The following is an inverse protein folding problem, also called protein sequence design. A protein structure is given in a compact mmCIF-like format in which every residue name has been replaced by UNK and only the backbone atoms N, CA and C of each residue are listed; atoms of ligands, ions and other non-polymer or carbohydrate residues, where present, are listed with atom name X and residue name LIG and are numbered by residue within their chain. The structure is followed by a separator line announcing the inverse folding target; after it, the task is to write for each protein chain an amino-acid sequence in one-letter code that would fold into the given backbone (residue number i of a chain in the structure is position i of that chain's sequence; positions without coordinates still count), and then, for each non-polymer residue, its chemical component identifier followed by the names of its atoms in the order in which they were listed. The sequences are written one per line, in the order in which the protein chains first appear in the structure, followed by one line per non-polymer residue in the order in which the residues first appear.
data_IF_052128965809
#
_entry.id   IF_052128965809
#
_cell.length_a   1.000
_cell.length_b   1.000
_cell.length_c   1.000
_cell.angle_alpha   90.00
_cell.angle_beta   90.00
_cell.angle_gamma   90.00
#
_symmetry.space_group_name_H-M   'P 1'
#
loop_
_entity.id
_entity.type
_entity.pdbx_description
1 polymer ?
#
# COMPACT_ATOMS: atom_id res chain seq x y z
N UNK A 1 -25.73 -11.51 65.18
CA UNK A 1 -25.93 -12.23 63.91
C UNK A 1 -24.26 -11.77 63.18
N UNK A 2 -22.96 -12.37 63.80
CA UNK A 2 -21.93 -12.03 63.37
C UNK A 2 -21.39 -12.70 61.64
N UNK A 3 -21.63 -12.24 60.49
CA UNK A 3 -21.16 -13.38 59.62
C UNK A 3 -19.17 -12.96 59.81
N UNK A 4 -18.80 -14.08 60.45
CA UNK A 4 -17.11 -13.59 60.01
C UNK A 4 -16.24 -14.41 58.49
N UNK A 5 -16.08 -13.52 57.81
CA UNK A 5 -15.23 -14.16 56.53
C UNK A 5 -14.16 -14.10 56.75
N UNK A 6 -13.71 -15.54 55.97
CA UNK A 6 -11.90 -15.63 56.48
C UNK A 6 -11.21 -15.07 55.09
N UNK A 7 -10.19 -14.48 55.43
CA UNK A 7 -9.03 -14.48 54.86
C UNK A 7 -8.24 -15.23 54.35
N UNK A 8 -8.25 -15.48 53.19
CA UNK A 8 -7.12 -16.24 51.97
C UNK A 8 -5.96 -15.70 52.06
N UNK A 9 -5.03 -16.18 52.27
CA UNK A 9 -2.92 -15.35 52.46
C UNK A 9 -3.06 -16.10 50.65
N UNK A 10 -2.57 -15.37 49.95
CA UNK A 10 -1.98 -15.95 48.85
C UNK A 10 -0.84 -15.19 48.57
N UNK A 11 0.19 -16.15 48.85
CA UNK A 11 1.99 -15.80 48.54
C UNK A 11 1.90 -15.21 47.18
N UNK A 12 2.52 -14.02 46.88
CA UNK A 12 3.26 -13.22 45.77
C UNK A 12 4.75 -14.00 45.32
N UNK A 13 4.46 -14.85 44.74
CA UNK A 13 6.09 -14.91 44.12
C UNK A 13 6.44 -14.17 42.80
N UNK A 14 7.13 -13.03 42.55
CA UNK A 14 7.37 -12.66 41.54
C UNK A 14 8.51 -13.66 40.62
N UNK A 15 8.18 -14.15 39.96
CA UNK A 15 9.08 -14.97 38.79
C UNK A 15 9.43 -13.52 37.86
N UNK A 16 10.77 -13.24 38.08
CA UNK A 16 11.22 -12.03 36.79
C UNK A 16 11.71 -13.18 35.81
N UNK A 17 11.49 -12.50 34.33
CA UNK A 17 12.22 -13.45 33.37
C UNK A 17 13.23 -13.09 33.28
N UNK A 18 14.45 -14.26 32.80
CA UNK A 18 15.77 -14.27 32.53
C UNK A 18 15.76 -13.61 31.44
N UNK A 19 16.76 -12.28 31.54
CA UNK A 19 17.24 -12.16 29.73
C UNK A 19 17.67 -10.67 29.95
N UNK A 20 18.63 -10.21 30.40
CA UNK A 20 19.35 -9.14 30.67
C UNK A 20 21.24 -9.01 30.31
N UNK A 21 22.11 -9.10 29.74
CA UNK A 21 23.23 -9.39 29.48
C UNK A 21 23.62 -8.05 30.32
N UNK A 22 23.99 -7.84 31.23
CA UNK A 22 25.07 -6.66 31.85
C UNK A 22 26.52 -7.23 31.25
N UNK A 23 26.78 -5.68 30.64
CA UNK A 23 27.70 -5.35 29.82
C UNK A 23 29.06 -4.82 31.04
N UNK A 24 29.81 -5.33 31.14
CA UNK A 24 30.84 -5.01 32.21
C UNK A 24 31.16 -3.64 32.36
N UNK A 25 31.63 -3.52 33.48
CA UNK A 25 32.66 -1.77 33.82
C UNK A 25 34.03 -2.41 34.60
N UNK A 26 34.53 -1.83 33.07
CA UNK A 26 36.06 -1.92 33.11
C UNK A 26 36.06 -1.02 32.53
N UNK A 27 36.11 0.02 32.56
CA UNK A 27 37.07 1.56 31.99
C UNK A 27 36.76 3.08 32.84
N UNK A 28 37.63 3.03 33.57
CA UNK A 28 37.79 4.33 33.98
C UNK A 28 37.92 5.52 33.28
N UNK A 29 37.53 6.56 32.89
CA UNK A 29 37.70 8.20 32.12
C UNK A 29 38.61 8.46 33.02
N UNK A 30 39.80 8.46 32.70
CA UNK A 30 41.01 9.45 33.05
C UNK A 30 40.38 11.05 33.13
N UNK A 31 40.03 11.90 33.84
CA UNK A 31 40.53 13.82 34.21
C UNK A 31 41.34 14.15 33.62
N UNK A 32 41.08 14.76 32.57
CA UNK A 32 41.96 15.95 31.65
C UNK A 32 41.75 17.49 32.09
N UNK A 33 42.28 18.62 33.06
CA UNK A 33 41.73 19.41 33.37
C UNK A 33 41.98 20.27 31.92
N UNK A 34 40.92 20.63 31.02
CA UNK A 34 41.37 21.60 30.07
C UNK A 34 41.40 23.11 30.36
N UNK A 35 42.29 23.65 30.61
CA UNK A 35 42.48 24.99 30.88
C UNK A 35 42.33 26.09 30.14
N UNK A 36 41.17 26.32 29.47
CA UNK A 36 40.41 27.85 29.00
C UNK A 36 39.73 28.43 29.79
N UNK A 37 40.23 29.49 30.35
CA UNK A 37 39.92 30.53 30.92
C UNK A 37 39.39 31.68 30.16
N UNK A 38 38.12 32.48 29.70
CA UNK A 38 37.75 33.07 28.95
C UNK A 38 36.93 33.98 30.10
N UNK A 39 36.00 34.49 30.09
CA UNK A 39 35.32 36.22 30.89
C UNK A 39 35.32 36.94 29.87
N UNK A 40 33.81 36.76 29.73
CA UNK A 40 33.78 39.02 29.15
C UNK A 40 33.82 39.75 30.36
N UNK A 41 34.29 40.10 30.59
CA UNK A 41 33.97 41.59 31.47
C UNK A 41 33.27 42.52 30.21
N UNK A 42 32.76 43.87 31.35
CA UNK A 42 31.91 44.18 30.24
C UNK A 42 32.78 45.97 29.45
N UNK A 43 32.13 46.05 28.54
CA UNK A 43 32.69 47.46 28.22
C UNK A 43 31.57 48.23 28.05
N UNK A 44 32.13 49.13 29.26
CA UNK A 44 31.90 50.90 29.08
C UNK A 44 31.94 51.62 27.71
N UNK A 45 31.18 52.20 27.31
CA UNK A 45 31.77 53.64 26.20
C UNK A 45 29.93 54.05 25.79
N UNK A 46 30.33 55.28 26.46
CA UNK A 46 29.35 56.33 25.77
C UNK A 46 30.16 56.80 24.56
N UNK A 47 29.37 57.76 23.80
CA UNK A 47 28.98 59.44 23.98
C UNK A 47 27.53 59.47 23.40
N UNK A 48 26.59 60.31 23.90
CA UNK A 48 26.91 62.17 23.66
C UNK A 48 25.93 62.35 22.42
N UNK A 49 25.20 62.11 22.32
CA UNK A 49 24.31 63.38 21.31
C UNK A 49 22.74 63.84 21.26
N UNK A 50 22.17 64.26 21.58
CA UNK A 50 20.98 64.78 21.31
C UNK A 50 20.56 65.01 19.98
N UNK A 51 19.19 65.03 19.90
CA UNK A 51 18.55 66.18 20.06
C UNK A 51 16.63 66.27 20.21
N UNK A 52 16.51 67.04 20.83
CA UNK A 52 15.14 67.75 21.29
C UNK A 52 13.86 67.32 20.99
N UNK A 53 12.77 66.66 21.20
CA UNK A 53 11.68 67.25 20.67
C UNK A 53 10.37 66.92 22.23
N UNK A 54 9.60 67.72 22.00
CA UNK A 54 8.72 68.11 23.47
C UNK A 54 7.74 67.34 23.74
N UNK A 55 7.25 67.16 24.89
CA UNK A 55 6.05 66.60 25.03
C UNK A 55 5.07 67.50 25.12
N UNK A 56 3.76 67.26 24.43
CA UNK A 56 2.22 67.77 24.26
C UNK A 56 1.70 66.96 25.55
N UNK A 57 1.25 68.39 25.89
CA UNK A 57 0.52 68.30 26.97
C UNK A 57 -0.92 67.73 27.24
N UNK A 58 -1.71 67.09 27.87
CA UNK A 58 -3.00 67.16 28.01
C UNK A 58 -3.79 67.81 28.67
N UNK A 59 -4.63 68.28 28.70
CA UNK A 59 -5.39 69.15 29.40
C UNK A 59 -6.32 68.68 30.41
N UNK A 60 -6.03 69.71 31.57
CA UNK A 60 -6.98 69.72 32.76
C UNK A 60 -8.64 69.01 32.62
N UNK A 61 -9.02 68.23 32.90
CA UNK A 61 -10.43 68.08 32.92
C UNK A 61 -11.12 68.61 34.72
N UNK A 62 -11.87 69.43 34.40
CA UNK A 62 -12.66 70.02 35.56
C UNK A 62 -13.92 68.52 35.82
N UNK A 63 -13.45 68.52 37.78
CA UNK A 63 -15.09 67.43 38.18
C UNK A 63 -15.59 68.76 39.00
N UNK A 64 -17.07 68.86 37.66
CA UNK A 64 -18.08 69.39 38.51
C UNK A 64 -19.42 69.02 37.44
N UNK A 65 -20.15 67.63 37.89
CA UNK A 65 -21.21 67.64 37.70
C UNK A 65 -22.50 66.40 38.28
N UNK A 66 -23.29 66.56 38.61
CA UNK A 66 -23.98 65.66 39.20
C UNK A 66 -24.30 64.46 38.62
N UNK A 67 -24.86 63.42 39.41
CA UNK A 67 -25.65 62.21 39.09
C UNK A 67 -27.72 62.23 38.77
N UNK A 68 -27.69 61.57 37.65
CA UNK A 68 -29.16 61.65 37.49
C UNK A 68 -28.80 60.05 37.34
N UNK A 69 -30.08 59.95 37.96
CA UNK A 69 -30.88 58.28 38.05
C UNK A 69 -31.28 57.77 36.57
N UNK A 70 -30.93 56.39 35.72
CA UNK A 70 -31.94 56.21 35.37
C UNK A 70 -32.35 54.54 34.88
N UNK A 71 -33.44 54.23 34.66
CA UNK A 71 -33.95 52.71 34.99
C UNK A 71 -33.16 51.89 33.99
N UNK A 72 -33.40 50.67 33.92
CA UNK A 72 -33.16 49.65 33.54
C UNK A 72 -34.52 49.05 32.46
N UNK A 73 -34.48 48.85 31.28
CA UNK A 73 -35.37 48.57 30.52
C UNK A 73 -35.15 47.42 29.64
N UNK A 74 -35.69 46.27 30.33
CA UNK A 74 -36.06 45.14 29.71
C UNK A 74 -36.87 44.84 28.49
N UNK A 75 -35.68 44.29 27.24
CA UNK A 75 -36.67 43.34 26.38
C UNK A 75 -35.84 41.91 25.74
N UNK A 76 -36.72 41.05 25.45
CA UNK A 76 -36.05 39.88 24.49
C UNK A 76 -36.16 40.14 23.31
N UNK A 77 -35.51 39.16 22.84
CA UNK A 77 -35.55 38.68 21.45
C UNK A 77 -36.84 37.67 21.23
N UNK A 78 -37.31 38.25 19.89
CA UNK A 78 -38.30 37.22 19.22
C UNK A 78 -37.99 37.08 18.04
N UNK A 79 -37.95 35.77 17.84
CA UNK A 79 -38.27 35.46 16.10
C UNK A 79 -37.03 35.55 15.30
N UNK A 80 -37.34 33.94 14.51
CA UNK A 80 -36.35 33.61 13.42
C UNK A 80 -37.23 34.03 12.23
N UNK A 81 -36.50 34.32 11.39
CA UNK A 81 -37.03 34.35 10.00
C UNK A 81 -36.29 33.88 8.55
N UNK A 82 -37.28 32.87 8.13
CA UNK A 82 -37.13 32.02 6.99
C UNK A 82 -36.83 32.97 5.65
N UNK A 83 -35.92 32.08 4.68
CA UNK A 83 -36.18 32.37 3.06
C UNK A 83 -35.27 33.54 2.76
N UNK A 84 -34.01 33.15 2.10
CA UNK A 84 -33.72 33.64 0.75
C UNK A 84 -33.19 32.91 0.23
N UNK A 85 -33.69 32.92 -1.45
CA UNK A 85 -33.53 32.30 -2.58
C UNK A 85 -32.45 33.24 -3.16
N UNK A 86 -31.28 32.83 -3.85
CA UNK A 86 -30.42 33.87 -4.36
C UNK A 86 -29.49 33.58 -5.14
N UNK A 87 -29.58 32.71 -6.61
CA UNK A 87 -28.83 32.70 -7.65
C UNK A 87 -27.73 33.70 -7.73
N UNK A 88 -26.31 32.37 -8.14
CA UNK A 88 -25.33 33.20 -8.43
C UNK A 88 -25.06 33.46 -10.51
N UNK A 89 -24.39 34.58 -10.21
CA UNK A 89 -24.08 34.77 -11.97
C UNK A 89 -22.30 34.43 -11.94
N UNK A 90 -22.02 34.06 -12.93
CA UNK A 90 -20.96 34.35 -13.43
C UNK A 90 -18.98 34.32 -13.15
N UNK A 91 -18.89 33.62 -14.14
CA UNK A 91 -16.95 33.49 -14.52
C UNK A 91 -16.05 33.81 -13.51
N UNK A 92 -15.56 32.46 -13.57
CA UNK A 92 -13.74 32.61 -12.78
C UNK A 92 -12.99 31.77 -14.00
N UNK A 93 -11.79 32.16 -14.46
CA UNK A 93 -10.83 31.92 -15.24
C UNK A 93 -10.72 30.54 -15.20
N UNK A 94 -10.24 29.79 -16.02
CA UNK A 94 -9.48 29.09 -16.53
C UNK A 94 -7.99 28.74 -16.46
N UNK A 95 -7.25 28.03 -15.20
CA UNK A 95 -5.77 28.45 -16.07
C UNK A 95 -5.16 27.32 -17.05
N UNK A 96 -4.03 27.74 -17.74
CA UNK A 96 -3.71 26.47 -18.71
C UNK A 96 -2.64 25.65 -17.43
N UNK A 97 -2.04 24.76 -18.05
CA UNK A 97 -1.31 24.11 -17.30
C UNK A 97 -0.12 24.11 -18.08
N UNK A 98 0.87 24.43 -17.44
CA UNK A 98 2.50 25.11 -18.02
C UNK A 98 3.08 24.01 -18.14
N UNK A 99 3.55 23.22 -19.23
CA UNK A 99 4.21 22.06 -19.57
C UNK A 99 5.48 22.11 -19.06
N UNK A 100 5.80 21.66 -17.69
CA UNK A 100 7.61 21.53 -17.57
C UNK A 100 7.68 20.43 -18.03
N UNK A 101 9.01 20.76 -18.74
CA UNK A 101 9.58 19.43 -19.08
C UNK A 101 10.65 19.18 -17.70
N UNK A 102 11.07 18.16 -17.44
CA UNK A 102 12.45 17.55 -16.31
C UNK A 102 12.53 16.49 -16.54
N UNK A 103 13.87 16.56 -17.18
CA UNK A 103 14.39 14.95 -17.61
C UNK A 103 15.40 15.27 -16.50
N UNK A 104 15.08 13.63 -15.57
CA UNK A 104 16.46 12.69 -15.23
C UNK A 104 16.35 11.45 -15.15
N UNK A 105 17.19 10.84 -15.21
CA UNK A 105 17.49 9.36 -15.69
C UNK A 105 17.33 8.86 -14.40
N UNK A 106 16.38 7.71 -14.67
CA UNK A 106 16.65 6.35 -13.44
C UNK A 106 17.22 5.23 -14.15
N UNK A 107 18.68 4.88 -13.31
CA UNK A 107 19.12 3.54 -13.29
C UNK A 107 18.82 2.41 -13.60
N UNK A 108 19.32 1.96 -14.30
CA UNK A 108 18.77 0.15 -14.54
C UNK A 108 19.19 -0.48 -13.25
N UNK A 109 18.83 -1.21 -12.68
CA UNK A 109 18.77 -2.35 -11.67
C UNK A 109 18.28 -3.72 -12.86
N UNK A 110 18.94 -4.99 -12.70
CA UNK A 110 18.54 -6.31 -13.48
C UNK A 110 17.64 -7.25 -12.72
N UNK A 111 16.49 -7.23 -13.05
CA UNK A 111 15.53 -8.59 -12.23
C UNK A 111 15.70 -9.37 -13.14
N UNK A 112 16.19 -10.62 -12.60
CA UNK A 112 16.02 -11.97 -12.97
C UNK A 112 15.25 -12.74 -13.80
N UNK A 113 15.63 -12.95 -14.90
CA UNK A 113 14.52 -13.89 -15.68
C UNK A 113 14.84 -15.41 -15.16
N UNK A 114 13.62 -15.94 -14.51
CA UNK A 114 13.72 -17.24 -14.39
C UNK A 114 13.17 -18.30 -15.37
N UNK A 115 13.96 -19.27 -16.16
CA UNK A 115 13.57 -19.98 -16.64
C UNK A 115 12.84 -21.00 -16.56
N UNK A 116 11.77 -21.58 -17.26
CA UNK A 116 11.28 -22.88 -16.97
C UNK A 116 11.65 -23.71 -18.08
N UNK A 117 12.62 -24.76 -17.77
CA UNK A 117 13.39 -26.01 -18.72
C UNK A 117 12.01 -27.06 -18.94
N UNK A 118 11.33 -27.26 -19.51
CA UNK A 118 10.60 -28.59 -19.88
C UNK A 118 10.97 -29.40 -21.68
N UNK A 119 11.70 -29.97 -21.70
CA UNK A 119 11.99 -30.89 -23.07
C UNK A 119 10.77 -31.58 -23.34
N UNK A 120 10.46 -31.81 -24.28
CA UNK A 120 9.32 -32.76 -24.90
C UNK A 120 9.56 -32.99 -26.28
N UNK A 121 9.60 -34.20 -26.45
CA UNK A 121 10.30 -34.57 -28.09
C UNK A 121 8.56 -34.74 -28.60
N UNK A 122 8.78 -34.43 -30.30
CA UNK A 122 7.26 -34.77 -31.12
C UNK A 122 8.10 -35.90 -32.42
N UNK A 123 8.13 -37.15 -32.48
CA UNK A 123 8.68 -37.52 -33.24
C UNK A 123 7.79 -37.07 -34.65
N UNK A 124 8.69 -36.93 -35.49
CA UNK A 124 8.16 -36.86 -36.82
C UNK A 124 7.82 -38.82 -37.99
N UNK A 125 7.03 -39.03 -38.08
CA UNK A 125 6.77 -40.36 -38.79
C UNK A 125 6.50 -39.64 -40.14
N UNK A 126 7.58 -39.89 -41.27
CA UNK A 126 6.92 -39.55 -42.80
C UNK A 126 7.06 -41.18 -43.22
N UNK A 127 6.19 -41.37 -43.71
CA UNK A 127 5.71 -42.78 -44.56
C UNK A 127 6.35 -42.50 -45.81
N UNK A 128 7.29 -42.88 -46.59
CA UNK A 128 7.44 -42.94 -48.21
C UNK A 128 6.92 -44.27 -48.76
N UNK A 129 6.27 -44.61 -48.98
CA UNK A 129 5.51 -45.51 -50.49
C UNK A 129 6.16 -45.36 -51.65
N UNK A 130 7.26 -46.62 -52.01
CA UNK A 130 7.16 -46.49 -53.86
C UNK A 130 7.72 -48.08 -53.64
N UNK A 131 6.42 -48.63 -54.89
CA UNK A 131 6.78 -49.68 -55.56
C UNK A 131 6.52 -49.43 -56.35
N UNK A 132 7.32 -49.98 -57.36
CA UNK A 132 7.29 -49.70 -58.87
C UNK A 132 7.38 -51.87 -59.68
N UNK A 133 6.97 -52.04 -60.71
CA UNK A 133 6.84 -53.09 -61.10
C UNK A 133 7.09 -53.22 -62.47
N UNK A 134 7.61 -54.12 -63.20
CA UNK A 134 7.52 -54.59 -64.67
C UNK A 134 7.73 -55.97 -65.76
N UNK A 135 7.28 -55.76 -66.19
CA UNK A 135 7.32 -56.71 -67.35
C UNK A 135 7.81 -58.41 -67.50
N UNK A 136 6.61 -59.08 -68.32
CA UNK A 136 7.12 -60.56 -68.52
C UNK A 136 6.09 -60.34 -70.19
N UNK A 137 6.98 -61.07 -71.06
CA UNK A 137 7.19 -61.19 -72.32
C UNK A 137 7.35 -62.88 -72.77
N UNK A 138 6.29 -63.90 -72.80
CA UNK A 138 6.60 -65.15 -73.17
C UNK A 138 6.43 -65.31 -74.71
N UNK A 139 7.71 -66.33 -75.57
CA UNK A 139 7.19 -66.79 -76.40
C UNK A 139 7.55 -68.50 -76.41
N UNK A 140 6.86 -69.02 -76.80
CA UNK A 140 6.45 -70.38 -77.16
C UNK A 140 6.92 -71.34 -78.44
N UNK A 141 7.11 -72.30 -78.29
CA UNK A 141 8.00 -73.37 -79.25
C UNK A 141 6.75 -73.59 -80.74
N UNK A 142 7.57 -73.29 -81.73
CA UNK A 142 6.44 -74.05 -82.84
C UNK A 142 6.93 -75.53 -83.11
N UNK A 143 5.38 -76.35 -83.07
CA UNK A 143 5.37 -77.68 -83.20
C UNK A 143 5.39 -78.01 -84.61
N UNK A 144 6.67 -78.96 -85.43
CA UNK A 144 6.32 -79.14 -86.77
C UNK A 144 5.45 -79.94 -87.04
N UNK A 145 4.74 -80.39 -88.29
CA UNK A 145 3.71 -81.74 -88.27
C UNK A 145 4.35 -83.01 -88.41
N UNK A 146 4.38 -84.27 -87.98
CA UNK A 146 5.18 -85.02 -88.35
C UNK A 146 4.87 -86.16 -89.84
N UNK A 147 4.14 -85.57 -90.16
CA UNK A 147 3.53 -85.63 -91.86
C UNK A 147 4.38 -84.98 -92.71
N UNK A 148 4.64 -84.07 -92.08
CA UNK A 148 5.48 -83.00 -93.33
C UNK A 148 6.86 -83.78 -93.59
N UNK A 149 7.47 -84.39 -91.83
CA UNK A 149 8.78 -85.13 -92.01
C UNK A 149 8.89 -86.32 -93.19
N UNK A 150 7.64 -87.12 -92.79
CA UNK A 150 7.37 -88.41 -93.34
C UNK A 150 7.57 -87.96 -95.03
N UNK A 151 6.91 -87.18 -95.41
CA UNK A 151 6.92 -86.46 -96.99
C UNK A 151 8.08 -85.89 -97.41
N UNK A 152 9.15 -85.06 -96.67
CA UNK A 152 10.85 -85.02 -96.66
C UNK A 152 11.57 -85.46 -96.91
N UNK A 153 11.37 -86.85 -95.82
CA UNK A 153 11.86 -87.94 -96.17
C UNK A 153 12.06 -88.76 -97.44
N UNK A 154 10.55 -88.85 -98.05
CA UNK A 154 10.58 -89.77 -98.99
C UNK A 154 10.63 -89.30 -100.64
N UNK A 155 11.24 -87.56 -100.26
CA UNK A 155 11.24 -86.79 -101.60
C UNK A 155 12.85 -86.94 -101.62
N UNK A 156 13.53 -86.92 -100.29
CA UNK A 156 14.80 -87.53 -100.47
C UNK A 156 15.56 -88.49 -100.72
N UNK A 157 14.71 -89.38 -100.66
CA UNK A 157 15.27 -91.13 -101.60
C UNK A 157 15.86 -90.95 -103.19
N UNK A 158 15.21 -90.35 -103.94
CA UNK A 158 15.38 -90.31 -105.38
C UNK A 158 17.03 -89.43 -105.97
N UNK A 159 16.39 -88.41 -105.01
CA UNK A 159 18.24 -87.25 -104.61
C UNK A 159 19.30 -88.50 -104.48
N UNK A 160 19.26 -89.37 -104.03
CA UNK A 160 20.47 -90.16 -103.60
C UNK A 160 20.59 -91.37 -104.62
N UNK A 161 19.64 -91.76 -105.32
CA UNK A 161 19.91 -92.32 -106.66
C UNK A 161 20.31 -91.79 -108.05
N UNK A 162 20.03 -90.55 -107.87
CA UNK A 162 20.69 -89.36 -109.12
C UNK A 162 22.19 -89.26 -108.91
N UNK A 163 22.64 -88.99 -107.56
CA UNK A 163 24.31 -89.06 -107.11
C UNK A 163 24.82 -90.14 -107.55
N UNK A 164 24.38 -91.18 -107.68
CA UNK A 164 24.82 -92.74 -107.53
C UNK A 164 25.24 -92.79 -109.18
N UNK A 165 24.16 -92.72 -110.23
CA UNK A 165 24.32 -92.84 -111.44
C UNK A 165 25.27 -91.62 -111.98
N UNK A 166 25.30 -90.40 -111.32
CA UNK A 166 26.07 -89.16 -112.07
C UNK A 166 27.81 -89.60 -112.06
N UNK A 167 28.05 -90.22 -110.66
CA UNK A 167 29.09 -90.69 -110.32
C UNK A 167 29.91 -91.91 -111.15
N UNK A 168 28.67 -93.35 -111.53
CA UNK A 168 29.26 -94.44 -111.81
C UNK A 168 29.58 -93.92 -113.93
N UNK A 169 28.50 -93.03 -114.26
CA UNK A 169 28.51 -92.32 -115.73
C UNK A 169 29.93 -91.27 -115.54
N UNK A 170 30.58 -90.83 -115.04
CA UNK A 170 31.60 -90.08 -115.60
C UNK A 170 32.60 -90.83 -115.74
N UNK A 171 32.98 -92.08 -115.71
CA UNK A 171 34.20 -92.82 -116.08
C UNK A 171 33.97 -93.53 -117.30
N UNK A 172 33.15 -93.36 -117.96
CA UNK A 172 33.35 -93.64 -119.37
C UNK A 172 32.17 -92.80 -120.32
N UNK A 173 32.90 -92.19 -121.30
CA UNK A 173 32.12 -91.55 -122.79
C UNK A 173 30.32 -92.11 -122.89
N UNK A 174 29.54 -90.82 -122.04
CA UNK A 174 28.00 -91.61 -122.18
C UNK A 174 27.77 -91.55 -124.00
N UNK A 175 26.92 -92.59 -124.31
CA UNK A 175 26.64 -92.28 -125.56
C UNK A 175 25.27 -91.59 -125.70
N UNK A 176 24.83 -91.40 -127.08
CA UNK A 176 23.46 -90.55 -127.23
C UNK A 176 22.44 -91.18 -126.86
N UNK A 177 22.31 -92.48 -125.92
CA UNK A 177 21.40 -92.66 -125.92
C UNK A 177 20.97 -92.94 -124.23
N UNK A 178 22.37 -92.74 -123.79
CA UNK A 178 22.27 -92.46 -122.07
C UNK A 178 21.70 -91.00 -121.92
N UNK A 179 21.29 -90.45 -123.07
CA UNK A 179 21.41 -88.66 -122.47
C UNK A 179 19.71 -88.54 -122.73
N UNK A 180 19.11 -89.69 -123.55
CA UNK A 180 17.46 -89.64 -123.92
C UNK A 180 17.01 -90.04 -122.60
N UNK A 181 17.46 -91.19 -121.95
CA UNK A 181 17.11 -91.93 -121.35
C UNK A 181 16.87 -90.67 -120.16
N UNK A 182 17.74 -90.18 -119.25
CA UNK A 182 17.70 -89.79 -118.46
C UNK A 182 16.83 -88.17 -118.50
N UNK A 183 16.53 -87.67 -119.76
CA UNK A 183 15.67 -86.70 -120.12
C UNK A 183 14.08 -87.12 -120.35
N UNK A 184 13.91 -88.41 -120.69
CA UNK A 184 12.91 -89.49 -120.18
C UNK A 184 12.11 -89.42 -119.00
N UNK A 185 13.65 -89.75 -117.63
CA UNK A 185 13.47 -89.75 -116.33
C UNK A 185 13.15 -88.34 -115.82
N UNK A 186 13.91 -87.72 -116.20
CA UNK A 186 13.00 -86.18 -115.82
C UNK A 186 12.21 -85.93 -115.60
N UNK A 187 11.46 -85.88 -117.37
CA UNK A 187 10.30 -85.84 -117.83
C UNK A 187 9.15 -86.74 -116.82
N UNK A 188 9.32 -88.07 -116.65
CA UNK A 188 8.64 -88.70 -115.73
C UNK A 188 8.57 -88.03 -114.16
N UNK A 189 9.76 -87.96 -113.91
CA UNK A 189 9.66 -87.01 -112.21
C UNK A 189 8.65 -85.69 -112.14
N UNK A 190 9.22 -85.05 -113.42
CA UNK A 190 8.55 -83.85 -113.39
C UNK A 190 6.82 -83.91 -113.24
N UNK A 191 6.15 -84.92 -114.21
CA UNK A 191 4.98 -85.43 -114.03
C UNK A 191 4.00 -86.10 -113.02
N UNK A 192 5.18 -86.89 -112.35
CA UNK A 192 4.75 -87.29 -111.11
C UNK A 192 4.45 -85.96 -109.95
N UNK A 193 5.25 -84.99 -110.00
CA UNK A 193 5.12 -84.25 -109.33
C UNK A 193 4.12 -82.99 -109.31
N UNK A 194 3.78 -82.80 -110.33
CA UNK A 194 2.93 -81.92 -111.00
C UNK A 194 1.10 -82.72 -110.92
N UNK A 195 1.57 -84.31 -110.42
CA UNK A 195 -0.14 -84.90 -110.39
C UNK A 195 -0.29 -84.84 -108.84
N UNK A 196 0.92 -84.85 -108.13
CA UNK A 196 1.05 -84.36 -106.73
C UNK A 196 -0.01 -83.48 -105.78
N UNK A 197 0.84 -82.27 -106.69
CA UNK A 197 0.53 -80.71 -106.49
C UNK A 197 -1.08 -80.60 -106.53
N UNK A 198 -0.93 -80.57 -107.66
CA UNK A 198 -2.44 -80.86 -107.88
C UNK A 198 -3.32 -81.52 -107.50
N UNK A 199 -3.64 -82.38 -107.35
CA UNK A 199 -3.83 -83.44 -105.56
C UNK A 199 -3.89 -82.88 -104.43
N UNK A 200 -3.00 -82.43 -104.26
CA UNK A 200 -2.89 -81.18 -102.63
C UNK A 200 -3.84 -79.97 -102.82
N UNK A 201 -3.82 -79.45 -103.79
CA UNK A 201 -4.49 -78.41 -104.32
C UNK A 201 -5.98 -77.87 -104.83
N UNK A 202 -6.64 -79.45 -104.73
CA UNK A 202 -7.89 -79.93 -105.17
C UNK A 202 -8.56 -80.20 -103.82
N UNK A 203 -7.50 -80.58 -102.75
CA UNK A 203 -8.40 -81.08 -101.62
C UNK A 203 -8.42 -79.82 -100.84
N UNK A 204 -6.90 -78.88 -100.92
CA UNK A 204 -7.21 -77.52 -99.66
C UNK A 204 -8.67 -76.96 -100.70
N UNK A 205 -9.33 -76.56 -101.74
CA UNK A 205 -9.79 -76.04 -102.32
C UNK A 205 -11.25 -76.53 -101.75
N UNK A 206 -11.57 -77.80 -101.97
CA UNK A 206 -12.77 -78.60 -101.41
C UNK A 206 -12.59 -78.71 -99.94
N UNK A 207 -11.93 -78.18 -99.24
CA UNK A 207 -11.69 -78.40 -97.38
C UNK A 207 -12.22 -77.05 -97.19
N UNK A 208 -11.57 -75.89 -98.16
CA UNK A 208 -12.25 -74.56 -98.27
C UNK A 208 -13.64 -74.10 -98.42
N UNK A 209 -14.17 -75.18 -99.58
CA UNK A 209 -15.39 -74.46 -99.69
C UNK A 209 -16.61 -75.08 -99.18
N UNK A 210 -16.14 -76.62 -98.05
CA UNK A 210 -16.98 -77.25 -97.14
C UNK A 210 -16.76 -76.34 -96.13
N UNK A 211 -15.79 -75.15 -95.77
CA UNK A 211 -15.49 -74.75 -94.38
C UNK A 211 -16.20 -73.05 -94.72
N UNK A 212 -16.74 -72.83 -96.15
CA UNK A 212 -16.77 -71.79 -95.97
C UNK A 212 -19.04 -70.90 -95.41
N UNK A 213 -19.20 -72.24 -95.18
CA UNK A 213 -20.36 -72.19 -94.59
C UNK A 213 -20.38 -71.83 -93.10
N UNK A 214 -19.10 -72.60 -92.34
CA UNK A 214 -19.44 -72.60 -91.20
C UNK A 214 -18.03 -71.04 -90.87
N UNK A 215 -17.48 -70.74 -91.41
CA UNK A 215 -16.89 -69.60 -91.14
C UNK A 215 -17.24 -68.23 -91.34
N UNK A 216 -18.44 -68.22 -92.32
CA UNK A 216 -19.51 -66.80 -92.43
C UNK A 216 -20.79 -66.69 -91.02
N UNK A 217 -20.90 -67.89 -90.61
CA UNK A 217 -21.79 -67.87 -89.87
C UNK A 217 -21.00 -67.64 -88.13
N UNK A 218 -19.39 -67.53 -88.11
CA UNK A 218 -18.60 -67.43 -86.83
C UNK A 218 -18.64 -66.06 -87.17
N UNK A 219 -18.10 -65.43 -88.36
CA UNK A 219 -17.97 -63.77 -88.35
C UNK A 219 -18.78 -62.95 -88.31
N UNK A 220 -19.52 -63.47 -88.65
CA UNK A 220 -21.33 -63.24 -88.48
C UNK A 220 -21.90 -63.02 -86.55
N UNK A 221 -21.15 -64.13 -85.90
CA UNK A 221 -21.70 -63.82 -84.62
C UNK A 221 -20.45 -63.11 -83.75
N UNK A 222 -19.15 -63.12 -84.40
CA UNK A 222 -18.22 -62.28 -83.77
C UNK A 222 -18.80 -60.74 -83.82
N UNK A 223 -19.31 -60.47 -85.46
CA UNK A 223 -19.83 -58.96 -85.94
C UNK A 223 -20.88 -58.33 -84.76
N UNK A 224 -21.58 -59.50 -84.49
CA UNK A 224 -22.71 -58.83 -83.11
C UNK A 224 -22.00 -58.63 -82.16
N UNK A 225 -21.50 -60.02 -81.39
CA UNK A 225 -21.00 -59.41 -80.38
C UNK A 225 -19.78 -58.26 -80.14
N UNK A 226 -19.20 -57.84 -81.09
CA UNK A 226 -18.24 -56.61 -81.34
C UNK A 226 -19.58 -55.39 -81.29
N UNK A 227 -20.49 -55.61 -81.75
CA UNK A 227 -21.50 -54.07 -82.00
C UNK A 227 -22.07 -53.96 -80.62
N UNK A 228 -22.24 -55.38 -79.34
CA UNK A 228 -22.78 -55.38 -78.23
C UNK A 228 -21.87 -54.41 -77.17
N UNK A 229 -20.39 -54.93 -77.37
CA UNK A 229 -19.43 -54.50 -76.85
C UNK A 229 -19.12 -52.76 -76.88
N UNK A 230 -19.44 -52.09 -78.39
CA UNK A 230 -19.89 -50.76 -78.71
C UNK A 230 -20.72 -50.42 -78.02
N UNK A 231 -22.07 -50.35 -77.68
CA UNK A 231 -22.90 -49.91 -77.18
C UNK A 231 -22.88 -49.91 -75.46
N UNK A 232 -21.83 -51.20 -75.05
CA UNK A 232 -21.91 -51.39 -73.92
C UNK A 232 -20.83 -50.33 -73.58
N UNK A 233 -19.71 -49.85 -74.02
CA UNK A 233 -18.68 -48.86 -73.85
C UNK A 233 -19.22 -47.24 -74.17
N UNK A 234 -20.27 -47.31 -74.71
CA UNK A 234 -21.24 -45.92 -74.72
C UNK A 234 -21.28 -45.50 -73.99
N UNK A 235 -22.23 -46.88 -73.32
CA UNK A 235 -22.89 -46.62 -71.79
C UNK A 235 -22.38 -46.33 -70.76
N UNK A 236 -21.21 -46.88 -70.41
CA UNK A 236 -20.37 -47.01 -69.55
C UNK A 236 -19.82 -45.52 -69.52
N UNK A 237 -19.12 -44.77 -70.83
CA UNK A 237 -18.73 -43.23 -71.41
C UNK A 237 -19.88 -42.19 -70.71
N UNK A 238 -21.06 -42.42 -71.24
CA UNK A 238 -22.33 -41.35 -70.65
C UNK A 238 -22.03 -41.46 -68.92
N UNK A 239 -22.19 -42.27 -68.59
CA UNK A 239 -22.21 -42.82 -67.28
C UNK A 239 -21.18 -42.08 -66.30
N UNK A 240 -19.75 -42.24 -66.91
CA UNK A 240 -18.78 -42.08 -66.42
C UNK A 240 -18.69 -40.18 -66.35
N UNK A 241 -19.10 -39.59 -67.87
CA UNK A 241 -19.54 -37.99 -67.81
C UNK A 241 -20.26 -37.67 -67.13
N UNK A 242 -21.51 -38.22 -66.81
CA UNK A 242 -22.72 -38.24 -65.88
C UNK A 242 -22.19 -38.02 -64.26
N UNK A 243 -21.38 -38.70 -63.46
CA UNK A 243 -20.59 -39.04 -62.63
C UNK A 243 -19.62 -37.71 -62.58
N UNK A 244 -18.95 -37.94 -63.32
CA UNK A 244 -18.22 -36.85 -62.92
C UNK A 244 -18.71 -35.26 -63.29
N UNK A 245 -19.46 -34.72 -64.18
CA UNK A 245 -20.47 -33.65 -63.79
C UNK A 245 -21.25 -33.41 -62.38
N UNK A 246 -21.55 -34.58 -61.91
CA UNK A 246 -22.09 -34.62 -60.40
C UNK A 246 -20.64 -34.10 -59.49
N UNK A 247 -19.92 -34.98 -59.53
CA UNK A 247 -18.28 -34.68 -59.01
C UNK A 247 -17.99 -33.40 -58.96
N UNK A 248 -18.07 -32.99 -59.89
CA UNK A 248 -17.55 -31.78 -60.16
C UNK A 248 -18.87 -30.48 -59.06
N UNK A 249 -19.72 -30.89 -59.38
CA UNK A 249 -20.59 -30.00 -58.78
C UNK A 249 -20.37 -30.20 -57.04
N UNK A 250 -20.67 -31.39 -56.59
CA UNK A 250 -19.88 -31.29 -55.35
C UNK A 250 -19.52 -31.01 -54.52
N UNK A 251 -17.87 -30.89 -55.96
CA UNK A 251 -16.32 -29.99 -54.95
C UNK A 251 -16.74 -28.76 -55.29
N UNK A 252 -17.51 -28.19 -55.89
CA UNK A 252 -18.04 -26.53 -56.14
C UNK A 252 -18.69 -26.40 -54.67
N UNK A 253 -19.89 -27.13 -54.26
CA UNK A 253 -20.47 -26.75 -53.11
C UNK A 253 -19.47 -27.47 -51.88
N UNK A 254 -18.78 -27.96 -52.08
CA UNK A 254 -17.44 -28.08 -50.51
C UNK A 254 -16.67 -27.17 -50.65
N UNK A 255 -16.18 -26.30 -51.90
CA UNK A 255 -15.96 -25.33 -52.34
C UNK A 255 -16.11 -24.05 -51.24
N UNK A 256 -17.64 -23.92 -51.92
CA UNK A 256 -18.24 -22.92 -51.29
C UNK A 256 -18.32 -22.84 -49.88
N UNK A 257 -18.79 -24.00 -49.34
CA UNK A 257 -19.14 -24.29 -47.86
C UNK A 257 -17.86 -23.70 -47.42
N UNK A 258 -16.30 -24.22 -47.37
CA UNK A 258 -15.28 -24.00 -47.28
C UNK A 258 -14.98 -22.89 -46.62
N UNK A 259 -15.29 -21.97 -47.80
CA UNK A 259 -15.01 -20.50 -47.97
C UNK A 259 -16.06 -19.72 -47.10
N UNK A 260 -17.35 -20.07 -46.89
CA UNK A 260 -18.18 -19.78 -45.89
C UNK A 260 -17.65 -20.09 -44.59
N UNK A 261 -17.14 -21.05 -44.27
CA UNK A 261 -16.90 -21.48 -43.09
C UNK A 261 -15.54 -20.84 -42.49
N UNK A 262 -14.55 -21.09 -43.60
CA UNK A 262 -13.43 -19.52 -43.09
C UNK A 262 -13.98 -18.59 -43.24
N UNK A 263 -14.38 -17.62 -43.89
CA UNK A 263 -15.31 -16.35 -43.78
C UNK A 263 -16.22 -16.34 -42.12
N UNK A 264 -16.50 -17.58 -41.64
CA UNK A 264 -17.49 -17.26 -40.25
C UNK A 264 -16.20 -17.49 -39.39
N UNK A 265 -14.90 -18.39 -39.13
CA UNK A 265 -13.71 -18.37 -38.55
C UNK A 265 -13.36 -16.60 -38.31
N UNK A 266 -12.90 -16.20 -39.71
CA UNK A 266 -12.47 -15.19 -39.54
C UNK A 266 -13.51 -13.94 -38.94
N UNK A 267 -14.55 -14.16 -38.79
CA UNK A 267 -15.24 -12.90 -38.38
C UNK A 267 -15.52 -13.38 -36.88
N UNK A 268 -15.69 -14.66 -36.54
CA UNK A 268 -15.95 -15.08 -35.13
C UNK A 268 -14.63 -14.70 -34.33
N UNK A 269 -12.76 -14.89 -35.35
CA UNK A 269 -11.78 -14.51 -34.51
C UNK A 269 -11.88 -13.07 -34.34
N UNK A 270 -12.47 -12.04 -35.16
CA UNK A 270 -12.62 -10.47 -35.34
C UNK A 270 -13.73 -10.57 -34.10
N UNK A 271 -14.53 -10.51 -34.00
CA UNK A 271 -15.17 -10.82 -32.92
C UNK A 271 -14.39 -11.42 -31.24
N UNK A 272 -14.19 -12.44 -31.57
CA UNK A 272 -12.79 -12.72 -30.10
C UNK A 272 -11.88 -11.66 -29.75
N UNK A 273 -11.16 -11.28 -30.93
CA UNK A 273 -10.37 -10.27 -30.89
C UNK A 273 -11.20 -8.75 -29.91
N UNK A 274 -12.04 -8.43 -30.48
CA UNK A 274 -12.75 -6.84 -30.07
C UNK A 274 -13.20 -7.01 -28.89
N UNK A 275 -13.70 -8.15 -28.08
CA UNK A 275 -14.12 -8.53 -26.63
C UNK A 275 -13.03 -8.66 -26.17
N UNK A 276 -12.10 -9.36 -26.37
CA UNK A 276 -10.46 -9.10 -25.73
C UNK A 276 -10.28 -7.88 -25.31
N UNK A 277 -10.29 -7.10 -26.50
CA UNK A 277 -9.92 -5.90 -26.21
C UNK A 277 -10.91 -4.89 -25.74
N UNK A 278 -12.11 -5.34 -25.37
CA UNK A 278 -13.15 -4.37 -24.57
C UNK A 278 -12.65 -4.90 -23.13
N UNK A 279 -12.53 -6.35 -23.25
CA UNK A 279 -12.47 -6.87 -21.46
C UNK A 279 -11.14 -6.08 -21.19
N UNK A 280 -9.68 -6.05 -21.80
CA UNK A 280 -8.37 -5.75 -21.69
C UNK A 280 -8.55 -4.09 -21.37
N UNK A 281 -9.50 -3.47 -21.73
CA UNK A 281 -9.77 -2.25 -21.65
C UNK A 281 -10.42 -1.40 -20.23
N UNK A 282 -11.51 -2.13 -20.29
CA UNK A 282 -12.23 -2.53 -18.77
C UNK A 282 -11.48 -3.19 -17.32
N UNK A 283 -10.68 -4.06 -17.66
CA UNK A 283 -9.95 -4.14 -16.50
C UNK A 283 -8.18 -3.31 -16.31
N UNK A 284 -8.37 -2.41 -17.33
CA UNK A 284 -7.29 -1.51 -17.78
C UNK A 284 -7.95 -0.18 -16.77
N UNK A 285 -9.24 0.50 -16.79
CA UNK A 285 -10.38 1.36 -16.26
C UNK A 285 -10.33 0.74 -14.91
N UNK A 286 -10.14 -0.09 -14.21
CA UNK A 286 -10.44 -0.86 -12.69
C UNK A 286 -9.41 -0.76 -12.60
N UNK A 287 -8.18 -0.85 -12.83
CA UNK A 287 -6.80 -0.74 -11.90
C UNK A 287 -6.79 0.50 -11.90
N UNK A 288 -6.31 1.13 -12.63
CA UNK A 288 -6.33 3.04 -12.26
C UNK A 288 -7.20 3.78 -11.38
N UNK A 289 -8.78 3.03 -11.39
CA UNK A 289 -9.50 3.19 -10.97
C UNK A 289 -8.77 2.71 -8.75
N UNK A 290 -8.72 1.54 -8.68
CA UNK A 290 -8.28 1.05 -7.67
C UNK A 290 -6.72 1.68 -7.15
N UNK A 291 -5.85 2.16 -8.27
CA UNK A 291 -4.84 3.04 -8.08
C UNK A 291 -5.31 4.61 -7.60
N UNK A 292 -6.44 5.17 -8.53
CA UNK A 292 -6.35 6.30 -7.68
C UNK A 292 -6.80 6.30 -6.22
N UNK A 293 -7.58 5.58 -6.37
CA UNK A 293 -8.56 5.06 -4.65
C UNK A 293 -7.32 4.84 -3.75
N UNK A 294 -6.42 4.13 -4.33
CA UNK A 294 -5.52 4.05 -3.24
C UNK A 294 -4.40 5.06 -2.99
N UNK A 295 -4.11 5.78 -4.01
CA UNK A 295 -3.08 7.15 -3.98
C UNK A 295 -4.33 8.09 -2.72
N UNK A 296 -5.72 8.07 -3.10
CA UNK A 296 -5.97 8.97 -2.14
C UNK A 296 -6.35 8.65 -0.69
N UNK A 297 -6.36 7.41 -0.41
CA UNK A 297 -6.77 6.63 1.14
C UNK A 297 -5.04 6.91 1.56
N UNK A 298 -4.06 7.03 0.78
CA UNK A 298 -2.49 7.19 1.00
C UNK A 298 -2.40 8.86 1.78
N UNK A 299 -2.89 10.08 0.67
CA UNK A 299 -2.95 11.02 1.00
C UNK A 299 -3.74 11.65 1.58
N UNK A 300 -4.96 11.15 2.44
CA UNK A 300 -5.79 11.29 3.09
C UNK A 300 -5.37 10.84 4.65
N UNK A 301 -4.61 9.48 4.40
CA UNK A 301 -3.94 8.87 5.72
C UNK A 301 -2.54 10.10 6.24
N UNK A 302 -2.33 10.45 5.47
CA UNK A 302 -0.99 11.39 5.84
C UNK A 302 -1.38 12.45 6.01
N UNK A 303 -2.42 13.29 5.27
CA UNK A 303 -3.06 14.52 5.88
C UNK A 303 -3.95 14.43 7.10
N UNK A 304 -3.76 13.43 8.01
CA UNK A 304 -4.73 12.76 9.25
C UNK A 304 -4.05 12.53 9.88
N UNK A 305 -2.39 12.09 9.48
CA UNK A 305 -1.29 11.43 10.67
C UNK A 305 -0.84 13.23 10.65
N UNK A 306 -0.48 14.67 9.73
CA UNK A 306 -0.41 15.88 9.89
C UNK A 306 -1.08 16.62 10.85
N UNK A 307 -2.47 16.53 10.93
CA UNK A 307 -3.44 16.88 11.57
C UNK A 307 -3.71 16.62 13.23
N UNK A 308 -3.28 15.58 13.54
CA UNK A 308 -2.98 14.55 14.65
C UNK A 308 -1.89 14.95 15.23
N UNK A 309 -0.69 15.44 14.41
CA UNK A 309 0.56 15.61 15.13
C UNK A 309 0.18 17.43 15.48
N UNK A 310 -0.03 18.11 14.36
CA UNK A 310 -0.69 19.49 15.09
C UNK A 310 -1.13 19.34 15.87
N UNK A 311 -2.47 18.90 16.30
CA UNK A 311 -3.36 18.74 17.63
C UNK A 311 -2.62 18.54 18.68
N UNK A 312 -1.57 17.37 18.51
CA UNK A 312 -0.95 17.09 19.93
C UNK A 312 0.19 18.31 20.35
N UNK A 313 0.36 18.49 19.17
CA UNK A 313 1.63 20.00 19.02
C UNK A 313 0.74 21.61 20.10
N UNK A 314 -0.13 21.95 19.45
CA UNK A 314 -1.31 22.60 20.66
C UNK A 314 -1.27 22.24 21.50
N UNK A 315 -1.99 21.10 21.93
CA UNK A 315 -2.44 20.59 23.17
C UNK A 315 -1.06 20.94 24.10
N UNK A 316 0.32 20.29 23.97
CA UNK A 316 1.21 20.12 24.72
C UNK A 316 1.62 21.47 24.87
N UNK A 317 1.48 22.26 23.89
CA UNK A 317 1.93 24.11 24.14
C UNK A 317 0.81 24.34 25.29
N UNK A 318 -0.52 24.43 24.49
CA UNK A 318 -1.73 24.63 25.85
C UNK A 318 -1.21 24.55 26.89
N UNK A 319 -1.04 23.07 27.78
CA UNK A 319 -0.65 22.42 28.82
C UNK A 319 0.50 23.62 29.63
N UNK A 320 1.69 23.63 28.56
CA UNK A 320 2.90 24.09 28.78
C UNK A 320 2.56 25.78 29.42
N UNK A 321 1.57 26.22 28.44
CA UNK A 321 1.65 27.63 28.97
C UNK A 321 0.64 27.66 30.64
N UNK A 322 -0.38 26.97 30.47
CA UNK A 322 -1.06 26.28 31.66
C UNK A 322 -0.52 26.35 32.57
N UNK A 323 0.67 25.18 33.05
CA UNK A 323 1.81 24.98 34.16
C UNK A 323 2.68 26.28 34.31
N UNK A 324 3.11 27.05 33.11
CA UNK A 324 4.36 28.37 33.76
C UNK A 324 2.68 28.79 34.30
N UNK A 325 1.30 29.28 33.90
CA UNK A 325 0.99 30.40 34.51
C UNK A 325 0.51 29.87 35.93
N UNK A 326 0.36 28.69 36.20
CA UNK A 326 0.00 28.18 37.43
C UNK A 326 1.28 28.10 38.44
N UNK A 327 2.35 28.07 37.91
CA UNK A 327 3.70 28.18 38.75
C UNK A 327 3.95 29.95 38.81
N UNK A 328 3.48 30.82 37.84
CA UNK A 328 3.56 32.30 38.51
C UNK A 328 2.86 32.44 39.59
N UNK A 329 1.29 31.96 39.29
CA UNK A 329 0.43 32.29 40.72
C UNK A 329 1.02 31.90 41.90
N UNK A 330 1.65 30.45 41.64
CA UNK A 330 1.58 29.96 42.93
C UNK A 330 3.11 31.05 43.67
N UNK A 331 4.19 31.64 42.80
CA UNK A 331 5.14 32.46 43.05
C UNK A 331 4.68 33.70 43.63
N UNK A 332 4.08 34.33 42.94
CA UNK A 332 3.05 35.76 43.41
C UNK A 332 2.51 35.60 45.40
N UNK A 333 1.40 34.28 45.14
CA UNK A 333 0.80 33.55 45.98
C UNK A 333 1.94 33.81 47.40
N UNK A 334 2.83 32.94 47.19
CA UNK A 334 3.83 32.91 48.02
C UNK A 334 4.90 33.91 48.44
N UNK A 335 4.85 35.05 47.24
CA UNK A 335 5.59 36.09 47.67
C UNK A 335 4.49 37.20 48.78
N UNK A 336 3.20 37.36 48.14
CA UNK A 336 2.03 38.27 49.00
C UNK A 336 2.17 37.54 50.52
N UNK A 337 2.30 35.94 50.61
CA UNK A 337 2.48 35.48 51.67
C UNK A 337 3.52 35.66 52.49
N UNK A 338 4.79 35.62 52.30
CA UNK A 338 5.52 35.90 52.85
C UNK A 338 5.87 37.34 53.44
N UNK A 339 5.73 38.51 51.73
CA UNK A 339 5.12 39.93 52.10
C UNK A 339 4.35 40.27 53.19
N UNK A 340 3.06 39.40 53.40
CA UNK A 340 2.45 39.49 54.93
C UNK A 340 2.75 38.86 55.94
N UNK A 341 3.58 38.39 55.84
CA UNK A 341 4.30 37.64 57.19
C UNK A 341 5.50 38.69 57.49
N UNK A 342 6.33 38.72 56.52
CA UNK A 342 7.14 39.82 57.21
C UNK A 342 6.79 41.97 57.70
N UNK A 343 5.67 42.11 57.19
CA UNK A 343 5.19 42.84 58.01
C UNK A 343 4.32 42.88 59.08
N UNK A 344 3.86 41.33 60.06
CA UNK A 344 3.40 41.33 60.99
C UNK A 344 4.52 41.23 61.86
N UNK A 345 5.79 40.62 61.63
CA UNK A 345 7.33 40.66 62.06
C UNK A 345 7.53 42.00 62.21
N UNK A 346 7.73 42.68 61.40
CA UNK A 346 7.90 44.26 61.52
C UNK A 346 7.45 44.82 62.44
N UNK A 347 5.80 44.60 62.47
CA UNK A 347 4.67 45.08 63.70
C UNK A 347 5.19 44.85 64.92
N UNK A 348 5.47 43.40 65.23
CA UNK A 348 5.86 43.25 66.77
C UNK A 348 7.03 43.83 66.98
N UNK A 349 8.01 43.37 66.23
CA UNK A 349 9.61 44.37 66.26
C UNK A 349 9.31 46.07 66.54
N UNK A 350 8.46 46.68 65.96
CA UNK A 350 8.28 48.19 65.98
C UNK A 350 7.84 47.98 67.41
N UNK A 351 6.20 47.29 67.87
CA UNK A 351 6.00 47.60 69.39
C UNK A 351 6.60 46.97 70.26
N UNK A 352 7.67 45.80 70.17
CA UNK A 352 9.35 46.06 71.34
C UNK A 352 9.75 47.15 71.25
N UNK A 353 10.39 47.71 70.05
CA UNK A 353 11.58 49.11 70.12
C UNK A 353 10.40 50.45 70.63
N UNK A 354 9.10 50.24 70.57
CA UNK A 354 8.61 51.70 71.30
C UNK A 354 8.73 51.21 72.19
N UNK A 355 8.39 49.86 73.02
CA UNK A 355 8.44 49.56 74.53
C UNK A 355 9.52 50.08 75.32
N UNK A 356 10.97 49.38 74.38
CA UNK A 356 12.43 49.89 75.09
C UNK A 356 12.71 51.41 74.68
N UNK A 357 11.88 52.10 73.88
CA UNK A 357 12.16 53.51 73.54
C UNK A 357 11.55 54.32 74.96
N UNK A 358 10.08 54.00 75.08
CA UNK A 358 9.15 54.50 76.21
C UNK A 358 10.38 54.34 78.11
N UNK A 359 10.64 53.49 77.72
CA UNK A 359 11.43 52.87 79.07
C UNK A 359 13.00 53.29 79.21
N UNK A 360 13.56 53.93 78.20
CA UNK A 360 14.88 54.02 78.15
C UNK A 360 14.78 55.61 78.14
N UNK A 361 14.28 56.83 77.45
CA UNK A 361 13.92 57.41 76.95
C UNK A 361 13.91 58.74 77.86
N UNK A 362 14.61 59.35 78.70
CA UNK A 362 13.65 60.16 80.04
C UNK A 362 13.33 61.58 79.35
N UNK A 363 14.22 61.75 78.01
CA UNK A 363 13.51 62.86 77.71
C UNK A 363 11.96 63.06 76.41
N UNK A 364 11.64 61.84 76.68
CA UNK A 364 9.97 61.98 75.95
C UNK A 364 9.10 62.43 76.64
N UNK A 365 8.89 63.72 76.12
CA UNK A 365 7.55 64.25 77.06
C UNK A 365 5.98 64.52 76.46
N UNK A 366 6.13 63.56 75.76
CA UNK A 366 4.56 64.67 74.79
C UNK A 366 4.43 63.30 73.79
N UNK A 367 4.22 62.07 74.43
CA UNK A 367 3.99 60.96 73.07
C UNK A 367 1.72 60.72 73.60
N UNK A 368 1.70 60.79 72.22
CA UNK A 368 0.48 60.85 71.90
C UNK A 368 -0.30 59.53 72.17
N UNK A 369 -1.51 58.98 72.73
CA UNK A 369 -2.43 58.15 73.25
C UNK A 369 -2.45 56.74 71.79
N UNK A 370 -2.60 57.71 70.30
CA UNK A 370 -2.15 56.53 69.26
C UNK A 370 -1.35 56.14 69.08
N UNK A 371 -0.37 57.06 69.60
CA UNK A 371 1.33 56.36 69.65
C UNK A 371 1.66 55.07 70.16
N UNK A 372 0.48 54.97 71.28
CA UNK A 372 1.04 54.05 72.34
C UNK A 372 1.13 52.73 71.73
N UNK A 373 2.16 51.66 72.48
CA UNK A 373 2.13 50.10 71.72
C UNK A 373 1.56 49.80 72.65
N UNK A 374 0.10 49.78 72.22
CA UNK A 374 -0.95 48.93 72.85
C UNK A 374 -0.90 47.12 72.44
N UNK A 375 -1.19 46.40 73.26
CA UNK A 375 -0.78 44.64 72.05
C UNK A 375 -2.15 44.23 71.46
N UNK A 376 -2.18 45.08 70.54
CA UNK A 376 -3.50 45.02 69.55
C UNK A 376 -3.10 44.96 68.00
N UNK A 377 -3.45 44.22 67.31
CA UNK A 377 -3.16 44.73 65.96
C UNK A 377 -4.03 45.66 65.47
N UNK A 378 -5.02 46.16 66.22
CA UNK A 378 -5.45 47.43 65.81
C UNK A 378 -5.05 49.13 66.05
N UNK A 379 -4.47 49.64 64.95
CA UNK A 379 -4.01 50.75 65.50
C UNK A 379 -4.67 51.96 66.33
N UNK A 380 -4.77 52.82 67.28
CA UNK A 380 -5.36 53.98 67.73
C UNK A 380 -6.30 53.15 68.32
N UNK A 381 -5.92 52.75 69.66
CA UNK A 381 -7.23 52.64 70.74
C UNK A 381 -7.48 54.02 71.70
N UNK A 382 -8.77 54.21 71.48
CA UNK A 382 -8.68 55.48 71.72
C UNK A 382 -10.13 55.07 73.41
N UNK A 383 -10.69 54.30 73.39
CA UNK A 383 -11.61 53.86 74.13
C UNK A 383 -10.88 52.58 74.96
N UNK A 384 -11.28 52.51 76.22
CA UNK A 384 -11.14 50.90 77.12
C UNK A 384 -11.65 50.44 76.32
N UNK A 385 -12.87 50.55 75.37
CA UNK A 385 -14.03 49.13 75.21
C UNK A 385 -13.45 48.70 73.74
N UNK A 386 -12.67 49.56 73.41
CA UNK A 386 -11.82 48.90 71.89
C UNK A 386 -11.13 47.69 72.34
N UNK A 387 -10.47 47.25 73.60
CA UNK A 387 -9.86 46.70 74.09
C UNK A 387 -10.72 45.17 74.25
N UNK A 388 -10.88 44.17 73.26
CA UNK A 388 -11.09 42.67 73.17
C UNK A 388 -9.96 41.95 73.90
N UNK A 389 -10.71 40.99 74.56
CA UNK A 389 -9.55 40.15 75.10
C UNK A 389 -9.09 39.17 74.15
N UNK A 390 -10.13 38.63 73.06
CA UNK A 390 -9.65 37.94 72.02
C UNK A 390 -8.60 38.69 70.73
N UNK A 391 -8.67 40.49 70.85
CA UNK A 391 -7.60 40.93 70.30
C UNK A 391 -6.37 40.81 70.70
N UNK A 392 -6.32 40.82 72.19
CA UNK A 392 -5.19 40.82 72.81
C UNK A 392 -4.41 38.89 72.64
N UNK A 393 -5.22 38.31 73.07
CA UNK A 393 -4.67 36.50 73.13
C UNK A 393 -4.59 36.12 70.82
N UNK A 394 -5.05 36.86 70.35
CA UNK A 394 -4.08 36.67 68.92
C UNK A 394 -2.75 37.52 69.13
N UNK A 395 -2.81 38.65 69.53
CA UNK A 395 -1.61 39.35 69.34
C UNK A 395 -0.53 38.96 70.39
N UNK A 396 -0.46 38.74 71.64
CA UNK A 396 -0.02 37.93 72.56
C UNK A 396 1.13 36.69 72.33
N UNK A 397 -0.17 35.39 71.62
CA UNK A 397 -0.05 34.18 71.26
C UNK A 397 0.79 34.24 70.02
N UNK A 398 0.98 35.33 69.39
CA UNK A 398 0.49 35.32 67.64
C UNK A 398 1.95 34.15 67.46
N UNK A 399 2.19 33.14 66.65
CA UNK A 399 3.00 32.36 66.27
C UNK A 399 4.66 33.36 65.47
N UNK A 400 4.41 34.10 65.07
CA UNK A 400 5.22 35.22 64.36
C UNK A 400 5.74 36.09 65.21
N UNK A 401 5.60 35.70 66.73
CA UNK A 401 6.03 36.97 67.61
C UNK A 401 7.56 36.31 68.00
N UNK A 402 8.61 37.09 67.34
CA UNK A 402 10.09 36.70 67.40
C UNK A 402 10.56 36.83 69.32
N UNK A 403 11.23 36.24 69.31
CA UNK A 403 11.56 35.82 70.41
C UNK A 403 10.73 35.20 72.05
N UNK A 404 9.32 34.80 71.27
CA UNK A 404 7.95 34.37 72.07
C UNK A 404 7.95 32.80 71.78
N UNK A 405 8.77 32.04 70.68
CA UNK A 405 8.51 31.12 70.28
C UNK A 405 8.74 29.95 71.23
N UNK A 406 9.85 30.14 72.44
CA UNK A 406 10.39 28.97 73.35
C UNK A 406 9.71 29.79 74.55
N UNK A 407 8.85 30.62 74.58
CA UNK A 407 8.34 30.61 75.93
C UNK A 407 7.07 30.26 76.43
N UNK A 408 6.64 29.62 77.64
CA UNK A 408 5.14 29.26 77.72
C UNK A 408 4.33 30.45 78.13
N UNK A 409 2.84 29.66 77.47
CA UNK A 409 1.66 30.90 77.32
C UNK A 409 1.78 31.62 79.06
N UNK A 410 1.91 31.56 79.92
CA UNK A 410 2.06 31.69 81.43
C UNK A 410 3.39 32.86 81.37
N UNK A 411 4.13 32.49 80.39
CA UNK A 411 5.58 33.35 80.87
C UNK A 411 5.12 34.79 79.81
N UNK A 412 4.76 34.13 78.77
CA UNK A 412 3.62 35.42 77.92
C UNK A 412 3.08 36.43 78.07
N UNK A 413 2.21 35.88 79.10
CA UNK A 413 1.56 36.90 79.69
C UNK A 413 2.08 37.45 81.06
N UNK A 414 3.24 36.72 81.86
CA UNK A 414 3.93 37.60 82.88
C UNK A 414 4.43 38.53 82.21
N UNK A 415 5.07 38.63 81.21
CA UNK A 415 5.83 39.71 80.07
C UNK A 415 5.14 41.08 80.00
N UNK A 416 3.83 40.75 79.52
CA UNK A 416 2.84 41.75 79.56
C UNK A 416 1.87 42.24 80.53
N UNK A 417 1.75 41.43 81.44
CA UNK A 417 1.21 41.50 83.00
C UNK A 417 2.76 43.26 83.62
N UNK A 418 3.34 42.64 83.54
CA UNK A 418 4.40 43.42 84.10
C UNK A 418 4.79 45.13 83.36
N UNK A 419 4.39 45.31 81.84
CA UNK A 419 4.83 46.04 81.04
C UNK A 419 3.34 47.14 81.55
N UNK A 420 2.24 46.26 81.82
CA UNK A 420 0.90 47.51 82.30
C UNK A 420 0.27 46.91 83.23
N UNK A 421 1.04 47.06 84.65
CA UNK A 421 0.79 46.93 85.85
C UNK A 421 0.86 48.31 86.50
N UNK A 422 -0.38 48.54 86.94
CA UNK A 422 -0.71 50.13 87.16
C UNK A 422 0.15 50.92 87.46
N UNK A 423 0.63 50.79 88.92
CA UNK A 423 2.18 51.37 89.37
C UNK A 423 3.19 51.51 88.08
N UNK A 424 3.77 50.77 87.97
CA UNK A 424 4.85 50.98 86.99
C UNK A 424 4.31 51.91 85.81
N UNK A 425 3.03 51.80 85.23
CA UNK A 425 2.56 52.24 84.09
C UNK A 425 2.11 53.73 85.09
N UNK A 426 1.41 54.11 85.62
CA UNK A 426 1.68 55.57 85.82
C UNK A 426 2.98 56.18 86.26
N UNK A 427 3.50 55.23 87.16
CA UNK A 427 4.89 56.32 87.35
C UNK A 427 5.82 56.51 86.26
N UNK A 428 6.22 55.30 85.38
CA UNK A 428 7.04 55.76 84.59
C UNK A 428 6.66 56.44 83.07
N UNK A 429 5.72 55.43 82.50
CA UNK A 429 5.26 56.01 81.20
C UNK A 429 4.15 57.04 80.95
N UNK A 430 2.96 57.04 82.10
CA UNK A 430 1.56 57.92 82.27
C UNK A 430 2.25 59.56 82.04
N UNK A 431 3.67 59.68 82.87
CA UNK A 431 4.30 61.01 82.99
C UNK A 431 4.80 61.32 81.62
N UNK A 432 5.14 60.71 81.03
CA UNK A 432 5.69 60.98 79.28
C UNK A 432 4.59 61.21 78.19
N UNK A 433 3.63 60.68 78.78
CA UNK A 433 2.37 60.88 77.85
C UNK A 433 1.94 62.63 77.70
N UNK A 434 1.05 62.89 76.86
CA UNK A 434 0.27 64.36 76.89
C UNK A 434 -0.75 64.36 77.87
N UNK A 435 -1.03 65.87 78.58
CA UNK A 435 -1.64 65.67 79.47
C UNK A 435 -3.17 65.07 79.59
N UNK A 436 -3.64 65.48 78.11
CA UNK A 436 -4.99 65.30 78.09
C UNK A 436 -5.06 63.81 78.11
N UNK A 437 -4.31 63.10 77.86
CA UNK A 437 -4.26 61.85 77.22
C UNK A 437 -4.04 61.17 78.59
N UNK A 438 -3.43 61.44 80.22
CA UNK A 438 -2.92 60.57 80.65
C UNK A 438 -3.75 59.77 81.31
N UNK A 439 -5.08 60.41 81.83
CA UNK A 439 -6.37 59.74 82.50
C UNK A 439 -6.93 58.52 81.08
N UNK A 440 -7.01 59.08 79.92
CA UNK A 440 -7.26 57.76 79.06
C UNK A 440 -6.41 56.41 79.28
N UNK A 441 -5.47 56.84 78.89
CA UNK A 441 -4.33 55.62 79.24
C UNK A 441 -4.07 55.05 80.63
N UNK A 442 -4.57 55.54 81.26
CA UNK A 442 -4.50 54.69 82.51
C UNK A 442 -5.13 54.07 82.62
N UNK A 443 -6.86 54.59 82.39
CA UNK A 443 -7.98 53.69 81.94
C UNK A 443 -7.93 52.47 81.14
N UNK A 444 -6.93 52.54 80.09
CA UNK A 444 -6.71 51.68 79.44
C UNK A 444 -6.00 50.89 79.49
N UNK A 445 -4.53 51.13 80.20
CA UNK A 445 -3.86 50.29 81.15
C UNK A 445 -4.16 49.66 82.19
N UNK A 446 -5.08 49.98 82.86
CA UNK A 446 -5.83 49.08 83.32
C UNK A 446 -6.83 48.17 83.26
N UNK A 447 -7.87 48.55 82.19
CA UNK A 447 -8.53 47.50 81.79
C UNK A 447 -7.45 46.53 81.37
N UNK A 448 -6.16 46.43 80.37
CA UNK A 448 -5.31 45.99 79.88
C UNK A 448 -5.21 44.92 81.12
N UNK A 449 -4.60 45.26 81.71
CA UNK A 449 -3.88 44.48 83.20
C UNK A 449 -4.80 43.57 83.78
N UNK A 450 -6.36 44.30 83.65
CA UNK A 450 -7.21 43.16 84.16
C UNK A 450 -7.46 41.78 83.12
N UNK A 451 -7.59 42.02 82.11
CA UNK A 451 -8.18 40.90 81.18
C UNK A 451 -6.80 40.18 81.03
N UNK A 452 -5.48 40.59 80.77
CA UNK A 452 -3.98 40.49 81.20
C UNK A 452 -3.74 38.88 82.37
N UNK A 453 -4.16 39.76 83.26
CA UNK A 453 -4.60 39.01 85.01
C UNK A 453 -5.79 37.44 84.67
N UNK A 454 -6.83 37.60 84.30
CA UNK A 454 -7.49 36.66 83.89
C UNK A 454 -7.29 35.79 83.15
N UNK A 455 -6.41 36.09 81.80
CA UNK A 455 -6.01 35.11 80.81
C UNK A 455 -4.90 34.60 81.46
N UNK A 456 -3.82 34.81 82.64
CA UNK A 456 -3.19 34.13 83.50
C UNK A 456 -3.86 33.02 84.65
N UNK A 457 -4.53 33.78 85.25
CA UNK A 457 -5.26 32.95 85.92
C UNK A 457 -5.75 31.89 85.29
N UNK A 458 -6.81 32.03 83.86
CA UNK A 458 -6.94 30.81 83.10
C UNK A 458 -6.38 29.64 82.56
N UNK A 459 -5.07 30.30 82.41
CA UNK A 459 -3.99 29.17 82.07
C UNK A 459 -2.88 28.72 83.28
N UNK A 460 -3.08 29.41 84.15
CA UNK A 460 -3.20 28.47 85.87
C UNK A 460 -4.16 27.49 85.95
N UNK A 461 -5.32 27.65 85.86
CA UNK A 461 -6.32 26.23 85.96
C UNK A 461 -6.24 25.38 85.13
N UNK A 462 -5.63 25.59 83.43
CA UNK A 462 -5.39 24.65 82.49
C UNK A 462 -4.56 23.80 82.68
N UNK A 463 -2.89 24.55 83.66
CA UNK A 463 -2.40 23.03 83.48
C UNK A 463 -2.47 22.64 84.90
N UNK A 464 -3.10 22.99 85.86
CA UNK A 464 -3.27 22.35 86.83
C UNK A 464 -4.30 21.43 86.86
N UNK A 465 -5.36 21.28 85.75
CA UNK A 465 -6.38 20.36 84.93
C UNK A 465 -5.90 18.92 84.63
N UNK A 466 -4.54 19.35 83.86
CA UNK A 466 -3.92 18.52 83.14
C UNK A 466 -2.85 17.68 83.82
#
# INVERSE_FOLDING_TARGET
MFSKSPYRHIPFFPQTPAGFRMLNPSKKPYFRPSIFSRHPSPCVDSPSSSPTCEPDVPAFFDCNAPPTQGLPHIFQPASANTARVGRPPTKAAVPKPKVFKKSVPTKAFPSQIIHPRRKLWHKRFTYHLTVTRPDLCRKGPRFCNPAKLRREKAAAAPNNLENVALKTMQTGGMTAEDRIFLKQLEELRLDQLRRHMLGDAREVVAHAEALGSQRELEHAERNRQAALRLEENAQRKKEEEEFRRLEELRRLEEERRWLEEEKRRQEEGRRRQEEARRHAEERARLREQRERELQAKREAFRKAQEEAEHRARVQAEQHLREEARWQERQRQEALHRNKARAGLVAFFQLYDTKWKELKLSQKLTSVMLCEMPWPTFQQGCASPDDISRRSMEEFIFHPLRPGMETKSRKDRLKVEILRFHPNKFNSNIVRKLRECDRERASKIAGALARILTNMMAEEIQKETDQ
#
